data_IF_646905439578
#
_entry.id   IF_646905439578
#
_cell.length_a   1.000
_cell.length_b   1.000
_cell.length_c   1.000
_cell.angle_alpha   90.00
_cell.angle_beta   90.00
_cell.angle_gamma   90.00
#
_symmetry.space_group_name_H-M   'P 1'
#
loop_
_entity.id
_entity.type
_entity.pdbx_description
1 polymer ?
#
# COMPACT_ATOMS: atom_id res chain seq x y z
N UNK A 1 5.02 -19.15 -14.82
CA UNK A 1 4.06 -19.14 -13.44
C UNK A 1 4.12 -17.91 -12.77
N UNK A 2 3.19 -17.71 -12.38
CA UNK A 2 2.82 -16.34 -11.56
C UNK A 2 2.27 -16.65 -10.36
N UNK A 3 3.61 -16.65 -9.03
CA UNK A 3 3.05 -16.64 -7.43
C UNK A 3 3.08 -14.86 -7.07
N UNK A 4 1.74 -15.41 -6.79
CA UNK A 4 1.79 -13.86 -5.54
C UNK A 4 1.03 -13.53 -4.69
N UNK A 5 1.63 -14.89 -4.11
CA UNK A 5 1.08 -15.37 -2.68
C UNK A 5 2.50 -15.00 -1.36
N UNK A 6 2.02 -14.69 -0.15
CA UNK A 6 2.85 -14.54 1.10
C UNK A 6 2.28 -15.57 2.33
N UNK A 7 3.34 -16.49 2.56
CA UNK A 7 4.34 -16.82 2.03
C UNK A 7 3.79 -17.46 0.66
N UNK A 8 5.07 -17.71 -0.30
CA UNK A 8 4.60 -18.42 -1.37
C UNK A 8 4.35 -19.66 -1.49
N UNK A 9 3.48 -20.54 -2.21
CA UNK A 9 2.84 -21.07 -2.72
C UNK A 9 3.76 -22.17 -3.42
N UNK A 10 4.81 -21.71 -4.48
CA UNK A 10 5.14 -22.47 -5.84
C UNK A 10 6.72 -22.32 -4.81
N UNK A 11 7.43 -23.76 -4.68
CA UNK A 11 8.47 -24.28 -4.13
C UNK A 11 9.73 -23.36 -5.54
N UNK A 12 10.48 -22.37 -4.76
CA UNK A 12 11.60 -21.72 -5.71
C UNK A 12 12.37 -22.91 -6.67
N UNK A 13 12.83 -24.02 -6.12
CA UNK A 13 13.10 -25.50 -6.90
C UNK A 13 12.41 -25.58 -8.13
N UNK A 14 11.29 -25.50 -8.22
CA UNK A 14 10.52 -25.71 -9.34
C UNK A 14 11.36 -24.96 -10.52
N UNK A 15 11.67 -23.63 -10.80
CA UNK A 15 12.45 -23.01 -11.33
C UNK A 15 14.10 -23.44 -12.16
N UNK A 16 14.33 -24.39 -11.69
CA UNK A 16 15.32 -25.17 -12.00
C UNK A 16 14.85 -26.72 -13.59
N UNK A 17 13.95 -26.41 -13.26
CA UNK A 17 13.34 -27.76 -14.86
C UNK A 17 13.68 -26.98 -15.91
N UNK A 18 13.30 -27.33 -17.03
CA UNK A 18 13.47 -27.09 -18.37
C UNK A 18 12.42 -26.80 -19.10
N UNK A 19 12.58 -25.35 -19.76
CA UNK A 19 11.05 -24.63 -19.52
C UNK A 19 10.65 -23.69 -18.58
N UNK A 20 10.59 -24.41 -17.78
CA UNK A 20 10.39 -23.53 -16.57
C UNK A 20 10.63 -22.13 -16.20
N UNK A 21 9.24 -21.28 -16.06
CA UNK A 21 9.71 -19.76 -15.51
C UNK A 21 8.87 -19.71 -14.59
N UNK A 22 8.99 -19.21 -13.24
CA UNK A 22 8.74 -18.65 -12.25
C UNK A 22 9.12 -17.07 -12.24
N UNK A 23 7.71 -16.48 -11.60
CA UNK A 23 7.98 -14.74 -11.86
C UNK A 23 6.94 -14.53 -10.07
N UNK A 24 8.10 -13.82 -9.67
CA UNK A 24 7.55 -13.81 -7.86
C UNK A 24 7.32 -12.07 -8.20
N UNK A 25 6.74 -11.90 -6.41
CA UNK A 25 6.13 -10.41 -5.97
C UNK A 25 7.41 -9.58 -5.91
N UNK A 26 8.80 -10.25 -5.50
CA UNK A 26 9.87 -9.57 -6.19
C UNK A 26 10.96 -9.38 -7.43
N UNK A 27 9.96 -10.10 -8.51
CA UNK A 27 10.54 -10.29 -9.71
C UNK A 27 9.37 -8.84 -10.33
N UNK A 28 8.15 -8.62 -9.66
CA UNK A 28 7.31 -7.42 -10.07
C UNK A 28 7.46 -6.19 -9.63
N UNK A 29 8.16 -6.00 -8.72
CA UNK A 29 8.67 -4.89 -7.68
C UNK A 29 10.02 -4.41 -8.42
N UNK A 30 10.74 -5.61 -8.70
CA UNK A 30 11.68 -4.71 -9.25
C UNK A 30 11.90 -3.83 -10.72
N UNK A 31 10.30 -4.35 -11.51
CA UNK A 31 10.36 -3.89 -12.66
C UNK A 31 9.32 -2.09 -12.36
N UNK A 32 8.44 -2.75 -11.50
CA UNK A 32 7.94 -1.43 -11.01
C UNK A 32 9.11 -0.65 -9.98
N UNK A 33 10.04 -0.72 -9.78
CA UNK A 33 10.68 0.22 -9.33
C UNK A 33 12.13 0.49 -10.15
N UNK A 34 11.68 -0.13 -11.36
CA UNK A 34 12.62 0.71 -12.98
C UNK A 34 11.60 2.01 -13.11
N UNK A 35 10.19 2.04 -12.88
CA UNK A 35 9.03 3.17 -13.00
C UNK A 35 9.11 4.13 -12.10
N UNK A 36 9.82 3.82 -11.61
CA UNK A 36 9.53 4.87 -9.90
C UNK A 36 9.11 6.13 -10.12
N UNK A 37 9.80 7.06 -10.53
CA UNK A 37 9.85 8.37 -10.85
C UNK A 37 8.12 8.76 -11.04
N UNK A 38 7.60 8.07 -11.68
CA UNK A 38 6.25 8.80 -12.27
C UNK A 38 5.22 8.05 -11.30
N UNK A 39 5.39 7.15 -10.38
CA UNK A 39 4.86 6.79 -9.27
C UNK A 39 5.02 7.92 -8.06
N UNK A 40 6.52 8.27 -7.83
CA UNK A 40 6.91 9.31 -6.72
C UNK A 40 6.11 10.45 -7.47
N UNK A 41 6.34 11.23 -8.34
CA UNK A 41 5.17 12.53 -9.15
C UNK A 41 4.06 12.11 -8.81
N UNK A 42 3.03 10.86 -8.75
CA UNK A 42 1.83 10.88 -8.82
C UNK A 42 1.60 10.49 -7.32
N UNK A 43 2.42 10.07 -6.48
CA UNK A 43 2.32 10.43 -4.97
C UNK A 43 2.42 11.66 -4.49
N UNK A 44 3.20 12.65 -4.82
CA UNK A 44 3.58 14.16 -4.24
C UNK A 44 2.31 14.29 -4.91
N UNK A 45 1.59 14.37 -5.99
CA UNK A 45 0.64 15.13 -6.29
C UNK A 45 -0.70 14.93 -5.96
N UNK A 46 -0.81 13.68 -5.22
CA UNK A 46 -1.87 13.03 -4.71
C UNK A 46 -1.69 12.79 -3.10
N UNK A 47 -0.94 13.59 -2.50
CA UNK A 47 -0.62 12.97 -1.03
C UNK A 47 -1.68 13.83 -0.28
N UNK A 48 -1.85 15.16 -0.56
CA UNK A 48 -2.88 15.93 -0.12
C UNK A 48 -4.12 15.22 0.30
N UNK A 49 -4.79 14.34 -0.59
CA UNK A 49 -6.22 13.88 0.01
C UNK A 49 -5.87 13.04 0.71
N UNK A 50 -4.76 12.44 1.57
CA UNK A 50 -4.33 11.49 2.89
C UNK A 50 -4.84 13.06 4.17
N UNK A 51 -3.74 13.79 3.35
CA UNK A 51 -3.84 14.74 4.58
C UNK A 51 -5.24 15.51 5.10
N UNK A 52 -5.72 15.95 3.97
CA UNK A 52 -7.89 16.34 4.16
C UNK A 52 -8.14 15.41 4.98
N UNK A 53 -8.05 13.78 4.72
CA UNK A 53 -8.76 13.02 5.10
C UNK A 53 -8.60 12.76 6.96
N UNK A 54 -7.26 13.28 6.85
CA UNK A 54 -6.97 13.30 8.16
C UNK A 54 -7.06 14.19 9.04
N UNK A 55 -7.23 15.74 8.38
CA UNK A 55 -7.28 16.80 8.68
C UNK A 55 -9.08 16.35 9.63
N UNK A 56 -9.75 15.89 8.63
CA UNK A 56 -11.32 15.52 8.53
C UNK A 56 -11.69 15.07 9.88
N UNK A 57 -10.46 13.81 10.18
CA UNK A 57 -11.12 12.89 11.24
C UNK A 57 -10.50 13.23 12.54
N UNK A 58 -9.51 14.12 12.72
CA UNK A 58 -9.52 15.10 13.29
C UNK A 58 -10.49 16.22 14.15
N UNK A 59 -11.13 16.89 12.98
CA UNK A 59 -11.78 17.45 13.45
C UNK A 59 -13.33 16.99 13.91
N UNK A 60 -13.37 15.70 13.67
CA UNK A 60 -14.58 15.20 13.75
C UNK A 60 -14.35 14.61 15.42
N UNK A 61 -12.99 14.05 15.71
CA UNK A 61 -12.76 13.64 16.91
C UNK A 61 -13.07 14.56 17.94
N UNK A 62 -12.12 15.75 17.69
CA UNK A 62 -12.50 17.06 18.40
C UNK A 62 -13.63 17.48 18.91
N UNK A 63 -15.12 17.36 17.76
CA UNK A 63 -15.97 17.78 18.22
C UNK A 63 -16.89 17.00 18.83
N UNK A 64 -16.77 15.59 19.03
CA UNK A 64 -17.27 14.54 20.09
C UNK A 64 -16.99 14.79 21.06
N UNK A 65 -14.93 14.91 21.55
CA UNK A 65 -15.29 15.12 22.89
C UNK A 65 -15.62 16.19 23.72
N UNK A 66 -15.57 17.62 22.65
CA UNK A 66 -16.36 18.74 23.33
C UNK A 66 -17.46 18.74 23.51
N UNK A 67 -18.49 17.85 22.57
CA UNK A 67 -19.53 17.47 22.85
C UNK A 67 -19.92 16.72 24.14
N UNK A 68 -18.59 15.70 24.61
CA UNK A 68 -19.06 15.18 25.46
C UNK A 68 -18.91 15.85 26.89
N UNK A 69 -17.84 16.35 26.88
CA UNK A 69 -17.65 17.46 28.12
C UNK A 69 -19.03 18.08 28.30
N UNK A 70 -19.24 18.83 27.19
CA UNK A 70 -20.85 20.17 27.32
C UNK A 70 -21.79 19.16 28.11
N UNK A 71 -22.15 17.96 28.16
CA UNK A 71 -23.28 17.01 27.84
C UNK A 71 -22.84 16.79 29.83
N UNK A 72 -22.02 16.55 30.43
CA UNK A 72 -21.72 16.11 31.80
C UNK A 72 -21.79 17.46 32.85
N UNK A 73 -21.63 18.78 32.72
CA UNK A 73 -22.26 20.20 32.93
C UNK A 73 -23.72 19.96 33.40
#
# INVERSE_FOLDING_TARGET
MLDLAVPRDIDPRIANLEGVQILNLDDIWKISKQHGSFREQLLDEYCYLLEEQIESIHKALSYYETKQEASVC
#
